data_IF_420277027392
#
_entry.id   IF_420277027392
#
_cell.length_a   1.000
_cell.length_b   1.000
_cell.length_c   1.000
_cell.angle_alpha   90.00
_cell.angle_beta   90.00
_cell.angle_gamma   90.00
#
_symmetry.space_group_name_H-M   'P 1'
#
loop_
_entity.id
_entity.type
_entity.pdbx_description
1 polymer ?
#
# COMPACT_ATOMS: atom_id res chain seq x y z
N UNK A 1 13.31 -7.95 6.69
CA UNK A 1 13.06 -6.72 6.31
C UNK A 1 12.47 -5.86 7.39
N UNK A 2 12.75 -4.64 7.91
CA UNK A 2 12.29 -3.55 8.79
C UNK A 2 11.29 -3.06 8.12
N UNK A 3 10.02 -2.61 9.22
CA UNK A 3 8.80 -1.64 9.11
C UNK A 3 9.12 -0.58 8.84
N UNK A 4 9.33 0.22 8.06
CA UNK A 4 9.66 1.90 8.02
C UNK A 4 8.28 2.71 8.52
N UNK A 5 8.53 3.03 9.15
CA UNK A 5 7.25 4.26 10.03
C UNK A 5 7.37 5.50 9.44
N UNK A 6 6.12 6.46 9.17
CA UNK A 6 5.80 7.41 9.05
C UNK A 6 5.68 8.38 9.95
N UNK A 7 6.66 9.47 10.15
CA UNK A 7 6.64 10.26 11.48
C UNK A 7 5.52 10.63 12.05
N UNK A 8 5.26 10.63 13.30
CA UNK A 8 4.02 10.85 13.81
C UNK A 8 3.29 12.23 13.38
N UNK A 9 1.92 12.41 13.24
CA UNK A 9 1.09 13.43 12.84
C UNK A 9 1.57 13.84 11.25
N UNK A 10 2.03 13.20 10.14
CA UNK A 10 2.48 13.40 9.04
C UNK A 10 1.59 12.30 8.02
N UNK A 11 1.60 13.10 6.93
CA UNK A 11 1.07 12.51 5.89
C UNK A 11 1.82 11.07 4.78
N UNK A 12 2.69 11.04 5.01
CA UNK A 12 4.07 10.07 4.75
C UNK A 12 3.88 8.68 4.53
N UNK A 13 2.52 8.26 4.84
CA UNK A 13 2.37 6.62 4.92
C UNK A 13 2.43 6.15 3.09
N UNK A 14 1.84 6.84 2.35
CA UNK A 14 2.68 6.50 1.11
C UNK A 14 4.36 6.41 0.58
N UNK A 15 4.93 7.25 1.17
CA UNK A 15 6.56 7.90 0.95
C UNK A 15 7.18 6.40 1.70
N UNK A 16 6.58 6.11 2.76
CA UNK A 16 6.90 5.16 3.88
C UNK A 16 7.19 3.70 3.30
N UNK A 17 5.97 3.84 2.33
CA UNK A 17 5.60 2.50 1.54
C UNK A 17 5.95 2.19 0.10
N UNK A 18 6.60 3.62 -0.41
CA UNK A 18 7.15 3.50 -1.35
C UNK A 18 8.81 3.39 -1.36
N UNK A 19 8.99 3.84 0.17
CA UNK A 19 10.73 3.62 0.64
C UNK A 19 10.88 2.23 0.70
N UNK A 20 9.92 1.28 1.20
CA UNK A 20 9.84 0.00 1.63
C UNK A 20 9.94 -0.48 -0.03
N UNK A 21 8.59 -0.65 -0.88
CA UNK A 21 9.03 -1.17 -1.94
C UNK A 21 10.33 -0.83 -2.93
N UNK A 22 11.09 -0.07 -2.49
CA UNK A 22 12.01 0.97 -3.46
C UNK A 22 13.72 -0.16 -2.60
N UNK A 23 13.30 -0.09 -1.53
CA UNK A 23 14.38 -0.08 -0.82
C UNK A 23 15.37 0.97 -0.58
N UNK A 24 14.37 2.08 -0.30
CA UNK A 24 15.20 3.62 0.32
C UNK A 24 14.28 4.05 1.60
N UNK A 25 14.97 4.82 1.98
CA UNK A 25 14.54 5.86 2.67
C UNK A 25 13.51 6.72 2.83
N UNK A 26 12.73 7.42 3.58
CA UNK A 26 11.27 8.60 3.17
C UNK A 26 12.20 9.66 2.74
N UNK A 27 13.31 9.76 3.22
CA UNK A 27 13.84 11.66 2.70
C UNK A 27 14.44 11.53 1.20
N UNK A 28 15.07 9.99 0.90
CA UNK A 28 14.98 9.75 -0.79
C UNK A 28 13.69 9.82 -1.93
N UNK A 29 13.07 9.11 -0.80
CA UNK A 29 11.25 9.40 -1.64
C UNK A 29 10.79 11.01 -1.78
N UNK A 30 10.77 11.91 -0.88
CA UNK A 30 10.49 12.70 -0.90
C UNK A 30 11.14 13.89 -2.02
N UNK A 31 12.27 13.25 -2.02
CA UNK A 31 13.49 14.04 -2.99
C UNK A 31 13.12 13.91 -4.52
N UNK A 32 12.84 12.58 -4.54
CA UNK A 32 12.38 12.10 -6.23
C UNK A 32 10.94 11.92 -7.07
N UNK A 33 10.18 11.58 -5.56
CA UNK A 33 9.03 11.83 -6.08
C UNK A 33 7.64 12.88 -6.16
N UNK A 34 7.05 12.93 -6.78
CA UNK A 34 6.59 14.17 -6.71
C UNK A 34 5.38 14.40 -6.06
N UNK A 35 5.14 15.43 -5.32
CA UNK A 35 4.46 15.94 -4.61
C UNK A 35 4.51 16.18 -3.02
N UNK A 36 6.12 16.33 -2.92
CA UNK A 36 6.43 17.11 -1.55
C UNK A 36 6.42 15.91 -0.26
N UNK A 37 5.55 16.55 0.01
CA UNK A 37 5.10 15.75 1.93
C UNK A 37 3.72 15.23 1.58
N UNK A 38 3.34 15.20 0.43
CA UNK A 38 2.24 13.89 0.13
C UNK A 38 2.72 13.73 -1.21
N UNK A 39 3.90 13.11 -1.35
CA UNK A 39 4.75 12.25 -2.42
C UNK A 39 3.92 11.00 -2.17
N UNK A 40 3.56 10.14 -3.41
CA UNK A 40 2.95 8.95 -3.25
C UNK A 40 1.41 8.72 -2.25
N UNK A 41 1.49 9.81 -1.77
CA UNK A 41 -0.34 9.63 -1.32
C UNK A 41 -1.55 9.64 -2.11
N UNK A 42 -1.45 9.59 -3.60
CA UNK A 42 -2.64 9.43 -5.04
C UNK A 42 -2.25 7.57 -5.29
N UNK A 43 -2.95 7.36 -5.93
CA UNK A 43 -3.25 6.04 -6.56
C UNK A 43 -1.64 6.60 -7.72
N UNK A 44 -1.89 7.67 -8.62
CA UNK A 44 -0.86 8.08 -9.58
C UNK A 44 0.19 8.37 -9.43
N UNK A 45 0.31 8.87 -8.45
CA UNK A 45 1.32 9.22 -7.81
C UNK A 45 2.76 8.37 -7.66
N UNK A 46 1.95 7.00 -6.89
CA UNK A 46 2.35 5.73 -6.05
C UNK A 46 2.31 5.01 -7.03
N UNK A 47 1.92 4.99 -8.58
CA UNK A 47 2.10 4.60 -9.46
C UNK A 47 3.75 4.88 -10.08
N UNK A 48 3.51 5.91 -10.41
CA UNK A 48 4.59 6.93 -11.72
C UNK A 48 5.51 6.56 -10.70
N UNK A 49 5.85 6.78 -9.65
CA UNK A 49 6.83 6.69 -8.81
C UNK A 49 7.71 5.21 -8.64
N UNK A 50 6.60 4.28 -8.78
CA UNK A 50 7.09 3.02 -8.38
C UNK A 50 7.60 2.18 -9.62
N UNK A 51 7.03 2.65 -11.05
CA UNK A 51 7.48 2.24 -12.49
C UNK A 51 8.71 2.95 -12.64
N UNK A 52 8.74 4.24 -12.36
CA UNK A 52 9.85 4.75 -12.67
C UNK A 52 11.28 4.21 -11.53
N UNK A 53 10.92 3.64 -10.37
CA UNK A 53 11.99 2.70 -10.01
C UNK A 53 11.71 1.05 -10.12
N UNK A 54 11.44 1.17 -11.75
CA UNK A 54 11.14 -0.54 -12.07
C UNK A 54 10.75 -1.18 -11.28
N UNK A 55 9.62 -0.65 -10.23
CA UNK A 55 9.27 -1.83 -9.50
C UNK A 55 7.79 -1.97 -10.03
N UNK A 56 7.35 -1.52 -10.19
CA UNK A 56 5.92 -1.96 -10.57
C UNK A 56 5.52 -1.98 -12.39
N UNK A 57 5.23 -3.26 -12.81
CA UNK A 57 4.97 -3.53 -13.65
C UNK A 57 3.66 -3.40 -14.21
N UNK A 58 2.46 -3.45 -12.90
CA UNK A 58 1.25 -3.55 -13.18
C UNK A 58 0.49 -2.48 -13.41
N UNK A 59 -1.02 -2.93 -13.06
CA UNK A 59 -1.81 -1.59 -12.58
C UNK A 59 -2.60 -1.92 -11.80
N UNK A 60 -3.54 -1.16 -10.58
CA UNK A 60 -3.98 -1.38 -9.82
C UNK A 60 -4.96 -2.24 -10.10
N UNK A 61 -5.24 -3.13 -9.20
CA UNK A 61 -6.56 -4.11 -8.74
C UNK A 61 -6.94 -3.71 -7.61
N UNK A 62 -8.49 -3.50 -7.63
CA UNK A 62 -10.03 -3.27 -6.37
C UNK A 62 -9.92 -4.89 -6.59
N UNK A 63 -10.07 -4.78 -5.25
CA UNK A 63 -10.31 -6.53 -4.76
C UNK A 63 -11.96 -6.31 -4.33
N UNK A 64 -12.21 -6.17 -3.16
CA UNK A 64 -13.50 -6.26 -2.31
C UNK A 64 -13.37 -4.81 -1.52
N UNK A 65 -14.64 -3.93 -0.75
CA UNK A 65 -14.73 -3.25 0.72
C UNK A 65 -15.09 -4.55 1.77
N UNK A 66 -14.68 -4.62 2.64
CA UNK A 66 -14.87 -5.88 3.48
C UNK A 66 -15.81 -5.00 4.37
N UNK A 67 -15.71 -3.98 4.45
CA UNK A 67 -17.06 -2.97 5.27
C UNK A 67 -18.55 -2.78 4.69
N UNK A 68 -18.68 -3.31 3.27
CA UNK A 68 -19.95 -2.61 2.75
C UNK A 68 -19.88 -4.54 2.30
N UNK A 69 -19.10 -5.55 1.94
CA UNK A 69 -19.39 -6.41 1.10
C UNK A 69 -19.20 -5.78 -0.37
N UNK A 70 -19.44 -4.73 -0.89
CA UNK A 70 -19.25 -4.23 -2.30
C UNK A 70 -17.72 -4.72 -3.06
N UNK A 71 -18.06 -5.05 -4.09
CA UNK A 71 -16.47 -5.29 -4.90
C UNK A 71 -16.41 -3.81 -5.93
N UNK A 72 -15.59 -3.55 -5.46
CA UNK A 72 -14.87 -1.80 -6.19
C UNK A 72 -14.50 -2.74 -8.10
N UNK A 73 -14.23 -3.45 -8.11
CA UNK A 73 -14.21 -3.71 -9.36
C UNK A 73 -14.08 -5.15 -9.52
N UNK A 74 -14.15 -6.04 -9.79
CA UNK A 74 -13.86 -6.85 -10.49
C UNK A 74 -14.16 -8.37 -11.13
N UNK A 75 -13.30 -9.01 -11.67
CA UNK A 75 -12.58 -10.35 -11.40
C UNK A 75 -13.15 -11.10 -10.16
N UNK A 76 -13.81 -12.11 -10.46
CA UNK A 76 -13.47 -13.24 -8.76
C UNK A 76 -12.44 -13.31 -8.84
N UNK A 77 -11.63 -13.60 -9.84
CA UNK A 77 -10.16 -14.23 -9.78
C UNK A 77 -9.56 -13.67 -8.97
N UNK A 78 -9.46 -11.85 -9.16
CA UNK A 78 -8.63 -11.25 -8.40
C UNK A 78 -9.17 -10.81 -6.84
N UNK A 79 -9.87 -11.33 -6.52
CA UNK A 79 -10.54 -11.30 -5.00
C UNK A 79 -9.51 -12.74 -4.62
N UNK A 80 -10.14 -14.10 -5.10
CA UNK A 80 -9.29 -15.18 -5.25
C UNK A 80 -8.01 -14.80 -4.41
N UNK A 81 -7.53 -14.05 -5.31
CA UNK A 81 -5.65 -13.65 -5.98
C UNK A 81 -5.59 -13.16 -4.57
N UNK A 82 -6.48 -12.25 -4.16
CA UNK A 82 -5.71 -11.46 -3.06
C UNK A 82 -6.44 -12.42 -1.55
N UNK A 83 -7.32 -13.47 -1.46
CA UNK A 83 -7.43 -13.51 -0.35
C UNK A 83 -7.02 -14.65 -0.07
N UNK A 84 -6.80 -15.55 -1.11
CA UNK A 84 -5.92 -17.00 -1.34
C UNK A 84 -4.62 -16.88 -1.43
N UNK A 85 -3.79 -15.64 -1.25
CA UNK A 85 -2.55 -15.64 -1.58
C UNK A 85 -2.02 -16.13 -2.42
N UNK A 86 -2.32 -15.71 -3.57
CA UNK A 86 -1.23 -15.41 -4.98
C UNK A 86 -0.87 -14.58 -4.47
N UNK A 87 -0.70 -13.27 -3.42
CA UNK A 87 0.11 -12.61 -2.82
C UNK A 87 1.38 -13.38 -1.65
N UNK A 88 1.31 -14.25 -1.86
CA UNK A 88 2.56 -15.13 -0.73
C UNK A 88 3.18 -14.85 -1.69
N UNK A 89 4.63 -14.71 -0.88
CA UNK A 89 5.80 -14.62 -1.77
C UNK A 89 6.25 -13.55 -2.42
N UNK A 90 4.91 -12.35 -2.73
CA UNK A 90 5.09 -11.89 -4.11
C UNK A 90 4.79 -10.32 -3.30
N UNK A 91 5.73 -8.87 -3.00
CA UNK A 91 5.43 -8.31 -2.91
C UNK A 91 4.55 -7.12 -3.22
N UNK A 92 3.89 -6.24 -2.64
CA UNK A 92 2.55 -5.69 -3.00
C UNK A 92 2.57 -4.43 -2.73
N UNK A 93 1.81 -3.14 -2.85
CA UNK A 93 2.09 -2.15 -2.10
C UNK A 93 0.15 -1.89 -2.37
N UNK A 94 -0.18 -1.53 -1.15
CA UNK A 94 -1.75 -1.88 -0.60
C UNK A 94 -2.45 -0.63 -0.54
N UNK A 95 -3.50 -0.33 -1.00
CA UNK A 95 -3.93 0.57 -0.45
C UNK A 95 -5.28 0.29 0.39
N UNK A 96 -5.50 0.73 1.46
CA UNK A 96 -6.48 0.36 2.28
C UNK A 96 -7.41 1.50 2.97
N UNK A 97 -8.72 1.44 3.54
CA UNK A 97 -9.54 2.41 4.11
C UNK A 97 -8.90 2.50 5.74
N UNK A 98 -8.24 3.87 5.50
CA UNK A 98 -7.65 4.65 6.92
C UNK A 98 -8.81 4.33 7.99
N UNK A 99 -8.21 4.03 9.13
CA UNK A 99 -8.98 3.76 10.47
C UNK A 99 -9.17 4.64 11.15
N UNK A 100 -8.64 5.91 10.95
CA UNK A 100 -8.46 6.62 11.77
C UNK A 100 -9.31 8.28 11.03
N UNK A 101 -9.80 8.09 9.51
CA UNK A 101 -10.13 9.24 8.77
C UNK A 101 -11.12 8.12 7.53
N UNK A 102 -12.61 8.11 8.06
CA UNK A 102 -13.48 7.94 7.25
C UNK A 102 -13.03 8.67 5.49
N UNK A 103 -13.10 8.02 4.80
CA UNK A 103 -13.21 8.32 3.18
C UNK A 103 -11.67 8.50 2.68
N UNK A 104 -10.58 8.12 3.47
CA UNK A 104 -9.13 8.70 3.19
C UNK A 104 -8.64 7.31 2.61
N UNK A 105 -7.57 7.05 2.16
CA UNK A 105 -6.55 6.07 1.88
C UNK A 105 -6.02 5.78 2.64
N UNK A 106 -5.46 4.57 3.15
CA UNK A 106 -4.35 4.47 3.36
C UNK A 106 -2.97 3.60 3.16
N UNK A 107 -2.15 3.71 3.20
CA UNK A 107 -1.26 2.75 1.95
C UNK A 107 -0.10 2.59 3.34
N UNK A 108 -0.30 0.52 2.83
CA UNK A 108 0.39 0.05 3.44
C UNK A 108 1.35 -1.23 2.51
N UNK A 109 2.77 -1.59 2.71
CA UNK A 109 3.43 -2.44 2.33
C UNK A 109 3.27 -4.10 2.57
N UNK A 110 2.89 -4.93 1.48
CA UNK A 110 3.05 -6.61 1.06
C UNK A 110 4.45 -6.67 1.44
N UNK A 111 4.51 -7.50 2.32
CA UNK A 111 5.97 -8.29 1.56
C UNK A 111 6.18 -9.43 1.82
N UNK A 112 4.90 -10.04 1.15
CA UNK A 112 5.01 -11.08 0.65
C UNK A 112 4.40 -12.33 1.67
N UNK A 113 4.32 -11.61 2.93
CA UNK A 113 3.93 -12.92 4.31
C UNK A 113 3.03 -12.22 4.53
N UNK A 114 3.19 -10.50 5.47
CA UNK A 114 2.30 -9.99 5.95
C UNK A 114 2.27 -8.14 5.74
N UNK A 115 1.65 -7.76 6.38
CA UNK A 115 1.87 -6.29 6.07
C UNK A 115 2.41 -5.60 7.07
N UNK A 116 3.01 -4.59 6.37
CA UNK A 116 4.12 -3.67 7.12
C UNK A 116 3.44 -2.15 7.11
N UNK A 117 2.91 -1.99 7.69
CA UNK A 117 1.94 -0.64 8.25
C UNK A 117 2.59 0.27 8.87
N UNK A 118 2.80 1.42 8.24
CA UNK A 118 3.51 2.67 8.70
C UNK A 118 3.38 3.43 9.17
N UNK A 119 1.98 3.02 9.78
CA UNK A 119 1.39 3.95 10.77
C UNK A 119 2.31 3.90 12.40
N UNK A 120 3.00 4.62 12.90
CA UNK A 120 3.29 4.45 14.31
C UNK A 120 2.70 3.95 15.43
N UNK A 121 1.45 4.04 15.85
CA UNK A 121 0.54 3.06 16.54
C UNK A 121 0.45 1.99 15.99
N UNK A 122 0.60 1.54 14.59
CA UNK A 122 0.89 -0.02 14.26
C UNK A 122 1.80 -1.07 14.50
N UNK A 123 1.38 -2.16 15.04
CA UNK A 123 2.35 -3.07 15.39
C UNK A 123 3.06 -3.71 13.70
N UNK A 124 4.29 -4.35 14.09
CA UNK A 124 5.20 -4.03 12.94
C UNK A 124 4.59 -5.47 11.31
N UNK A 125 4.07 -6.12 11.90
CA UNK A 125 3.63 -7.31 11.29
C UNK A 125 1.87 -7.35 11.41
N UNK A 126 1.35 -7.48 10.48
CA UNK A 126 -0.44 -7.19 10.43
C UNK A 126 -0.98 -8.44 9.50
N UNK A 127 -1.88 -9.37 9.70
CA UNK A 127 -2.41 -10.62 8.59
C UNK A 127 -2.72 -9.38 7.81
N UNK A 128 -3.19 -9.20 6.68
CA UNK A 128 -4.05 -8.61 5.52
C UNK A 128 -5.62 -8.08 5.55
N UNK A 129 -6.32 -9.91 6.43
CA UNK A 129 -7.25 -9.52 6.75
C UNK A 129 -8.10 -8.54 8.11
N UNK A 130 -6.54 -8.16 8.66
CA UNK A 130 -7.32 -7.12 9.35
C UNK A 130 -7.44 -5.22 9.03
N UNK A 131 -7.80 -5.46 7.61
CA UNK A 131 -8.01 -4.27 7.07
C UNK A 131 -9.34 -4.32 5.86
N UNK A 132 -9.77 -3.36 5.67
CA UNK A 132 -10.98 -3.71 5.08
C UNK A 132 -10.48 -2.97 3.90
N UNK A 133 -11.66 -2.93 2.76
CA UNK A 133 -11.24 -2.22 1.40
C UNK A 133 -10.00 -2.28 0.90
N UNK A 134 -9.75 -3.33 -0.03
CA UNK A 134 -8.31 -2.98 -0.65
C UNK A 134 -8.37 -3.25 -2.10
N UNK A 135 -7.44 -2.08 -2.32
CA UNK A 135 -6.58 -1.69 -3.55
C UNK A 135 -5.10 -2.47 -3.74
N UNK A 136 -4.70 -3.42 -4.64
CA UNK A 136 -3.45 -3.74 -4.49
C UNK A 136 -2.73 -2.92 -6.27
N UNK A 137 -1.81 -2.75 -5.92
CA UNK A 137 -0.49 -2.58 -6.98
C UNK A 137 0.04 -3.80 -7.23
N UNK A 138 0.24 -4.19 -8.65
CA UNK A 138 0.17 -5.03 -9.21
C UNK A 138 1.81 -5.24 -9.58
N UNK A 139 3.01 -6.11 -9.71
CA UNK A 139 4.10 -6.33 -9.93
C UNK A 139 4.56 -6.75 -11.35
#
# INVERSE_FOLDING_TARGET
MTTIKQPAGTRLCGAAVAAMATNNTIAHVIENAKGGNECCSRLLWMAAYLNRCGVLMGTFASVADYRTGERMTIEPETESLVLECPLKGRPAVIGVDSETKAGQLHWVYWDGESVRDPNPAAVDQRPLSDYAGHIEIGR
#
